data_IF_843750178640
#
_entry.id   IF_843750178640
#
_cell.length_a   1.000
_cell.length_b   1.000
_cell.length_c   1.000
_cell.angle_alpha   90.00
_cell.angle_beta   90.00
_cell.angle_gamma   90.00
#
_symmetry.space_group_name_H-M   'P 1'
#
loop_
_entity.id
_entity.type
_entity.pdbx_description
1 polymer ?
#
# COMPACT_ATOMS: atom_id res chain seq x y z
N UNK A 1 3.84 1.69 16.11
CA UNK A 1 4.57 0.46 16.83
C UNK A 1 4.23 -0.02 18.16
N UNK A 2 3.42 1.18 19.14
CA UNK A 2 2.48 1.08 20.48
C UNK A 2 1.51 -0.06 20.31
N UNK A 3 0.73 0.41 19.45
CA UNK A 3 -0.29 -0.83 18.93
C UNK A 3 0.17 -2.11 18.23
N UNK A 4 0.81 -1.95 17.94
CA UNK A 4 1.18 -3.51 17.65
C UNK A 4 2.24 -4.17 18.47
N UNK A 5 2.79 -3.51 19.37
CA UNK A 5 3.83 -4.06 20.42
C UNK A 5 2.45 -4.82 20.93
N UNK A 6 1.79 -4.00 21.49
CA UNK A 6 0.36 -4.29 22.47
C UNK A 6 -0.52 -5.57 22.05
N UNK A 7 -0.73 -5.69 20.68
CA UNK A 7 -1.16 -6.65 19.73
C UNK A 7 -2.79 -6.03 19.59
N UNK A 8 -3.06 -4.70 19.71
CA UNK A 8 -4.30 -4.29 19.08
C UNK A 8 -4.07 -4.15 17.78
N UNK A 9 -3.02 -4.40 17.14
CA UNK A 9 -2.92 -4.04 15.39
C UNK A 9 -1.96 -4.79 14.56
N UNK A 10 -2.10 -5.16 13.64
CA UNK A 10 -0.97 -5.53 12.47
C UNK A 10 -0.63 -4.41 11.81
N UNK A 11 0.68 -4.55 11.19
CA UNK A 11 0.92 -3.78 10.27
C UNK A 11 2.06 -4.52 9.16
N UNK A 12 1.79 -4.35 7.95
CA UNK A 12 2.65 -5.16 6.84
C UNK A 12 4.15 -3.41 6.44
N UNK A 13 4.89 -4.35 5.90
CA UNK A 13 5.78 -3.69 5.52
C UNK A 13 5.34 -3.06 3.67
N UNK A 14 5.29 -1.33 3.66
CA UNK A 14 5.62 -1.57 2.24
C UNK A 14 6.88 -0.95 2.07
N UNK A 15 7.00 0.04 0.49
CA UNK A 15 8.13 0.09 0.06
C UNK A 15 8.96 0.88 0.75
N UNK A 16 8.17 2.09 1.74
CA UNK A 16 8.77 3.36 2.19
C UNK A 16 9.21 3.23 3.77
N UNK A 17 8.59 2.19 4.05
CA UNK A 17 9.31 1.43 5.54
C UNK A 17 10.32 0.58 5.19
N UNK A 18 10.34 -0.58 3.96
CA UNK A 18 11.53 -1.10 3.47
C UNK A 18 12.73 0.34 3.42
N UNK A 19 12.54 1.17 2.48
CA UNK A 19 13.22 2.14 1.71
C UNK A 19 14.02 2.71 3.68
N UNK A 20 13.24 3.22 4.43
CA UNK A 20 13.49 3.57 5.97
C UNK A 20 14.45 2.78 6.48
N UNK A 21 13.73 1.67 6.69
CA UNK A 21 14.67 0.62 7.51
C UNK A 21 16.18 0.13 7.19
N UNK A 22 16.35 0.54 5.51
CA UNK A 22 17.61 0.13 5.25
C UNK A 22 18.57 1.59 5.02
N UNK A 23 17.97 2.90 5.26
CA UNK A 23 18.40 4.10 5.38
C UNK A 23 19.37 4.24 6.97
N UNK A 24 18.68 3.48 7.95
CA UNK A 24 18.78 3.56 9.12
C UNK A 24 19.78 3.08 9.51
N UNK A 25 20.03 1.84 8.63
CA UNK A 25 21.06 0.56 8.81
C UNK A 25 22.03 0.92 8.03
N UNK A 26 22.40 2.26 8.05
CA UNK A 26 23.37 2.60 6.97
C UNK A 26 23.90 2.69 5.95
N UNK A 27 22.87 1.97 5.22
CA UNK A 27 22.47 1.89 4.06
C UNK A 27 22.62 3.06 3.02
N UNK A 28 23.37 3.73 2.18
CA UNK A 28 23.04 4.16 1.20
C UNK A 28 22.41 4.35 -0.01
N UNK A 29 20.99 5.36 0.08
CA UNK A 29 19.83 4.79 -0.39
C UNK A 29 19.35 6.60 -1.10
N UNK A 30 18.51 6.91 -1.93
CA UNK A 30 17.84 7.85 -2.91
C UNK A 30 17.39 8.10 -1.60
N UNK A 31 17.79 9.85 -1.10
CA UNK A 31 16.78 10.75 -0.42
C UNK A 31 15.15 11.16 -1.33
N UNK A 32 14.93 10.41 -1.66
CA UNK A 32 13.80 10.99 -2.94
C UNK A 32 12.06 10.28 -2.11
N UNK A 33 10.98 11.12 -2.89
CA UNK A 33 10.05 10.30 -2.21
C UNK A 33 9.41 10.37 -1.24
N UNK A 34 9.58 11.77 -0.76
CA UNK A 34 9.56 11.91 1.09
C UNK A 34 10.54 11.29 2.14
N UNK A 35 11.48 10.57 1.90
CA UNK A 35 12.47 10.00 2.57
C UNK A 35 13.79 10.75 3.41
N UNK A 36 13.76 12.83 2.75
CA UNK A 36 14.22 13.18 2.82
C UNK A 36 13.67 13.78 4.29
N UNK A 37 12.85 14.07 4.56
CA UNK A 37 11.89 14.73 5.40
C UNK A 37 11.69 13.83 6.78
N UNK A 38 11.37 12.30 6.22
CA UNK A 38 11.44 11.36 7.00
C UNK A 38 12.30 11.04 8.01
N UNK A 39 13.99 11.22 7.79
CA UNK A 39 15.26 10.92 8.56
C UNK A 39 15.52 12.59 9.15
N UNK A 40 14.95 13.80 8.22
CA UNK A 40 15.17 14.97 8.92
C UNK A 40 14.50 15.24 10.46
N UNK A 41 12.89 14.32 10.26
CA UNK A 41 12.01 14.55 11.42
C UNK A 41 12.61 13.36 12.65
N UNK A 42 13.08 12.24 11.94
CA UNK A 42 13.67 11.37 12.99
C UNK A 42 15.70 11.99 13.51
N UNK A 43 15.69 12.87 12.90
CA UNK A 43 17.22 13.16 13.49
C UNK A 43 17.04 13.99 14.19
N UNK A 44 15.85 14.63 14.72
CA UNK A 44 15.42 15.58 16.04
C UNK A 44 15.21 14.51 17.49
N UNK A 45 14.50 12.93 17.34
CA UNK A 45 14.63 12.01 18.05
C UNK A 45 15.69 11.70 18.46
N UNK A 46 15.07 10.96 20.21
CA UNK A 46 16.68 10.41 20.64
C UNK A 46 16.67 9.07 19.81
N UNK A 47 18.21 9.29 20.37
CA UNK A 47 18.82 7.55 19.39
C UNK A 47 18.11 6.24 19.78
N UNK A 48 17.40 6.71 21.28
CA UNK A 48 16.81 4.86 21.10
C UNK A 48 15.31 4.86 20.42
N UNK A 49 14.53 6.04 20.34
CA UNK A 49 13.72 6.29 19.44
C UNK A 49 13.75 5.88 17.90
N UNK A 50 14.76 6.32 17.39
CA UNK A 50 15.36 5.92 16.03
C UNK A 50 15.45 4.35 15.75
N UNK A 51 16.32 3.60 17.28
CA UNK A 51 16.59 2.22 16.83
C UNK A 51 15.35 1.48 17.05
N UNK A 52 14.34 2.00 18.02
CA UNK A 52 13.03 1.52 17.96
C UNK A 52 12.60 1.34 16.42
N UNK A 53 12.57 2.69 15.68
CA UNK A 53 11.77 2.80 14.41
C UNK A 53 12.44 1.62 13.44
N UNK A 54 13.96 1.83 13.45
CA UNK A 54 14.46 0.51 12.62
C UNK A 54 13.96 -0.97 12.77
N UNK A 55 13.99 -0.98 14.00
CA UNK A 55 14.00 -2.52 14.25
C UNK A 55 12.48 -3.25 13.72
N UNK A 56 11.48 -2.09 14.41
CA UNK A 56 9.97 -1.98 14.01
C UNK A 56 10.05 -2.00 12.19
N UNK A 57 10.55 -1.59 11.46
CA UNK A 57 10.22 -1.11 10.29
C UNK A 57 11.00 -2.43 9.52
N UNK A 58 12.02 -3.09 10.56
CA UNK A 58 13.05 -4.20 9.49
C UNK A 58 11.91 -5.73 9.97
N UNK A 59 11.11 -5.82 10.80
CA UNK A 59 10.55 -6.87 11.36
C UNK A 59 9.05 -6.92 10.61
N UNK A 60 8.83 -5.74 9.92
CA UNK A 60 7.69 -6.07 9.77
C UNK A 60 7.16 -6.74 8.09
N UNK A 61 6.41 -7.92 8.42
CA UNK A 61 6.41 -8.88 7.54
C UNK A 61 5.50 -7.86 6.24
N UNK A 62 5.47 -9.05 4.61
CA UNK A 62 4.95 -8.37 3.71
C UNK A 62 3.62 -8.07 3.11
N UNK A 63 3.02 -9.53 4.09
CA UNK A 63 1.46 -9.50 4.05
C UNK A 63 1.26 -10.44 5.05
N UNK A 64 0.24 -10.60 5.23
CA UNK A 64 -1.09 -11.44 5.92
C UNK A 64 -1.75 -11.95 5.49
N UNK A 65 -2.38 -13.08 5.86
CA UNK A 65 -3.12 -14.12 5.43
C UNK A 65 -4.43 -14.46 6.50
N UNK A 66 -5.49 -13.83 6.63
CA UNK A 66 -5.99 -13.61 7.27
C UNK A 66 -7.56 -14.13 7.47
N UNK A 67 -7.94 -13.89 8.71
CA UNK A 67 -10.03 -14.95 8.55
C UNK A 67 -9.96 -16.47 7.90
N UNK A 68 -9.20 -17.42 8.34
CA UNK A 68 -9.03 -18.53 7.79
C UNK A 68 -8.60 -18.71 6.56
N UNK A 69 -7.68 -17.65 5.52
CA UNK A 69 -7.71 -17.49 4.79
C UNK A 69 -8.95 -16.47 3.58
N UNK A 70 -9.62 -15.79 4.45
CA UNK A 70 -10.63 -14.96 3.43
C UNK A 70 -10.36 -14.04 3.12
N UNK A 71 -9.49 -13.84 3.73
CA UNK A 71 -8.75 -11.89 3.74
C UNK A 71 -6.86 -11.73 3.35
N UNK A 72 -6.78 -11.31 2.87
CA UNK A 72 -5.26 -11.40 2.54
C UNK A 72 -4.87 -9.31 2.79
N UNK A 73 -4.02 -9.12 3.33
CA UNK A 73 -3.60 -7.58 3.20
C UNK A 73 -1.82 -7.79 2.88
N UNK A 74 -1.91 -6.52 2.23
CA UNK A 74 -0.78 -6.58 1.14
C UNK A 74 -0.10 -4.79 0.80
N UNK A 75 1.06 -4.26 0.74
CA UNK A 75 0.81 -3.13 0.62
C UNK A 75 1.02 -2.83 -0.84
N UNK A 76 0.94 -3.64 -1.81
CA UNK A 76 0.72 -3.30 -3.61
C UNK A 76 -0.06 -4.65 -4.07
N UNK A 77 -0.95 -5.06 -2.57
CA UNK A 77 -1.45 -6.17 -3.22
C UNK A 77 -1.03 -7.70 -3.37
N UNK A 78 -1.57 -8.55 -3.81
CA UNK A 78 -1.26 -10.34 -3.94
C UNK A 78 -2.34 -10.88 -4.69
N UNK A 79 -1.46 -11.49 -5.33
CA UNK A 79 -2.35 -12.26 -6.74
C UNK A 79 -2.28 -13.56 -5.88
N UNK A 80 -3.44 -14.86 -6.19
CA UNK A 80 -3.82 -15.44 -5.56
C UNK A 80 -2.55 -16.81 -5.46
N UNK A 81 -1.51 -17.03 -6.68
CA UNK A 81 -0.68 -17.72 -6.66
C UNK A 81 -0.09 -17.62 -5.80
N UNK A 82 0.32 -16.48 -5.10
CA UNK A 82 1.08 -15.86 -3.59
C UNK A 82 0.92 -15.96 -2.39
N UNK A 83 -0.49 -16.20 -1.89
CA UNK A 83 -1.01 -16.70 -0.67
C UNK A 83 -0.28 -17.40 -0.23
N UNK A 84 -0.13 -17.30 0.97
CA UNK A 84 0.37 -18.32 1.64
C UNK A 84 2.36 -18.46 1.39
N UNK A 85 2.84 -17.96 0.37
CA UNK A 85 4.18 -18.10 0.67
C UNK A 85 5.30 -16.92 0.73
N UNK A 86 6.41 -17.24 1.30
CA UNK A 86 7.56 -16.17 1.36
C UNK A 86 8.54 -16.09 0.84
N UNK A 87 8.37 -16.57 -0.29
CA UNK A 87 9.65 -16.42 -1.35
C UNK A 87 10.49 -14.79 -1.43
N UNK A 88 11.26 -14.77 -1.86
CA UNK A 88 12.01 -13.03 -1.71
C UNK A 88 11.03 -12.35 -3.16
N UNK A 89 10.02 -13.35 -4.33
CA UNK A 89 9.07 -12.71 -5.36
C UNK A 89 8.10 -12.30 -4.63
N UNK A 90 7.75 -13.12 -4.07
CA UNK A 90 6.39 -12.71 -3.29
C UNK A 90 6.31 -11.25 -2.49
N UNK A 91 7.78 -10.78 -1.26
CA UNK A 91 7.87 -9.78 -0.70
C UNK A 91 8.26 -8.72 -1.80
N UNK A 92 9.11 -9.24 -3.19
CA UNK A 92 9.18 -7.78 -3.86
C UNK A 92 7.48 -8.03 -4.76
N UNK A 93 6.72 -8.79 -4.74
CA UNK A 93 5.60 -7.92 -5.48
C UNK A 93 4.44 -7.54 -4.26
N UNK A 94 4.64 -7.66 -3.20
CA UNK A 94 4.01 -7.19 -1.89
C UNK A 94 4.22 -5.55 -1.97
N UNK A 95 6.16 -5.75 -1.78
CA UNK A 95 6.25 -4.40 -2.13
C UNK A 95 5.92 -3.51 -3.38
N UNK A 96 6.26 -3.76 -4.42
CA UNK A 96 6.41 -3.22 -5.31
C UNK A 96 5.03 -3.26 -6.44
N UNK A 97 4.76 -3.99 -6.54
CA UNK A 97 3.39 -4.33 -7.40
C UNK A 97 4.14 -5.35 -8.46
N UNK A 98 3.34 -5.66 -9.43
CA UNK A 98 3.65 -6.31 -10.87
C UNK A 98 4.13 -5.27 -11.69
N UNK A 99 5.76 -5.66 -11.39
CA UNK A 99 6.52 -4.77 -12.11
C UNK A 99 6.56 -5.24 -13.67
N UNK A 100 6.35 -4.32 -14.92
CA UNK A 100 7.38 -4.55 -16.09
C UNK A 100 8.85 -4.84 -15.98
N UNK A 101 9.49 -3.81 -15.08
CA UNK A 101 10.93 -3.51 -15.31
C UNK A 101 11.12 -2.49 -16.15
N UNK A 102 9.96 -1.80 -16.75
CA UNK A 102 10.63 -0.86 -17.15
C UNK A 102 9.99 0.77 -16.07
N UNK A 103 10.55 1.94 -17.29
CA UNK A 103 9.53 3.48 -16.49
C UNK A 103 9.52 4.22 -17.62
N UNK A 104 8.11 5.22 -16.93
CA UNK A 104 7.27 5.90 -17.43
C UNK A 104 7.93 6.57 -17.76
N UNK A 105 7.01 7.77 -18.61
CA UNK A 105 7.77 9.16 -18.58
C UNK A 105 8.54 9.98 -17.81
N UNK A 106 7.61 10.19 -16.66
CA UNK A 106 7.45 10.62 -15.30
C UNK A 106 9.10 9.81 -14.34
N UNK A 107 9.42 8.87 -15.23
CA UNK A 107 10.29 8.30 -14.38
C UNK A 107 9.78 6.92 -13.28
N UNK A 108 8.25 6.81 -13.87
CA UNK A 108 7.62 5.64 -12.11
C UNK A 108 8.20 4.22 -13.26
N UNK A 109 7.64 2.86 -12.03
CA UNK A 109 8.01 1.79 -12.50
C UNK A 109 6.29 1.92 -13.31
N UNK A 110 6.44 1.27 -14.49
CA UNK A 110 5.63 0.90 -15.55
C UNK A 110 4.86 -0.51 -14.65
N UNK A 111 3.85 -0.46 -14.19
CA UNK A 111 2.82 -1.70 -13.46
C UNK A 111 1.83 -2.46 -14.21
N UNK A 112 1.66 -3.79 -14.17
CA UNK A 112 0.61 -4.50 -14.69
C UNK A 112 -0.77 -4.06 -13.97
N UNK A 113 -1.94 -4.35 -14.46
CA UNK A 113 -3.00 -4.03 -13.43
C UNK A 113 -3.43 -5.32 -12.67
N UNK A 114 -2.52 -6.21 -12.15
CA UNK A 114 -3.06 -7.56 -11.84
C UNK A 114 -4.26 -7.92 -10.87
N UNK A 115 -5.09 -6.76 -10.51
CA UNK A 115 -6.46 -6.73 -9.19
C UNK A 115 -7.34 -7.01 -11.03
N UNK A 116 -7.02 -6.85 -12.04
CA UNK A 116 -8.20 -7.15 -13.06
C UNK A 116 -8.42 -8.08 -13.38
N UNK A 117 -7.18 -9.02 -13.15
CA UNK A 117 -6.90 -10.66 -13.51
C UNK A 117 -7.17 -11.53 -12.51
N UNK A 118 -7.51 -10.57 -11.05
CA UNK A 118 -7.50 -11.44 -9.61
C UNK A 118 -8.75 -12.52 -9.90
N UNK A 119 -8.84 -13.35 -9.85
CA UNK A 119 -10.08 -14.50 -9.65
C UNK A 119 -9.48 -15.22 -7.80
N UNK A 120 -9.34 -15.02 -7.38
CA UNK A 120 -8.95 -15.53 -5.61
C UNK A 120 -10.45 -15.78 -4.94
N UNK A 121 -10.41 -16.05 -4.06
CA UNK A 121 -11.77 -16.09 -2.97
C UNK A 121 -11.04 -15.23 -2.06
N UNK A 122 -9.97 -14.86 -1.63
CA UNK A 122 -10.04 -14.13 -0.50
C UNK A 122 -10.04 -12.48 -1.05
N UNK A 123 -10.58 -11.69 -0.25
CA UNK A 123 -10.68 -10.52 -0.73
C UNK A 123 -8.93 -9.71 0.17
N UNK A 124 -8.92 -8.97 -0.96
CA UNK A 124 -7.32 -8.38 -1.37
C UNK A 124 -7.48 -7.01 -0.90
N UNK A 125 -6.95 -6.71 0.44
CA UNK A 125 -6.86 -5.12 0.95
C UNK A 125 -5.91 -4.82 0.43
N UNK A 126 -5.80 -3.55 -0.11
CA UNK A 126 -4.12 -3.09 -0.65
C UNK A 126 -4.22 -1.19 -0.67
N UNK A 127 -2.61 -0.72 -0.73
CA UNK A 127 -2.85 0.60 -1.28
C UNK A 127 -1.55 0.47 -1.98
N UNK A 128 -0.29 1.34 -2.01
CA UNK A 128 0.44 1.75 -2.70
C UNK A 128 0.50 2.42 -4.37
N UNK A 129 -0.52 2.40 -4.99
CA UNK A 129 -0.26 3.61 -5.86
C UNK A 129 -2.04 4.13 -5.71
N UNK A 130 -2.06 5.43 -5.16
CA UNK A 130 -2.88 6.15 -4.64
C UNK A 130 -4.33 6.01 -6.02
N UNK A 131 -5.34 6.05 -5.93
CA UNK A 131 -6.37 6.09 -6.26
C UNK A 131 -7.31 7.22 -5.82
N UNK A 132 -7.85 7.95 -6.83
CA UNK A 132 -8.78 9.44 -6.05
C UNK A 132 -10.30 8.34 -5.22
N UNK A 133 -10.71 7.08 -5.88
CA UNK A 133 -11.79 6.29 -5.00
C UNK A 133 -11.18 5.00 -4.24
N UNK A 134 -11.78 4.58 -3.46
CA UNK A 134 -11.98 3.27 -3.03
C UNK A 134 -12.52 2.88 -3.72
N UNK A 135 -12.29 1.87 -4.56
CA UNK A 135 -13.22 0.84 -5.44
C UNK A 135 -13.13 -0.65 -5.28
N UNK A 136 -14.22 -1.40 -5.63
CA UNK A 136 -13.66 -3.02 -5.41
C UNK A 136 -13.76 -3.47 -7.30
N UNK A 137 -11.99 -4.20 -7.37
CA UNK A 137 -11.85 -4.30 -8.43
C UNK A 137 -11.93 -5.88 -8.52
N UNK A 138 -12.60 -6.82 -9.21
CA UNK A 138 -12.68 -8.34 -8.25
C UNK A 138 -13.00 -8.17 -7.28
N UNK A 139 -12.36 -9.02 -6.38
CA UNK A 139 -12.42 -9.17 -4.97
C UNK A 139 -11.07 -8.52 -4.09
N UNK A 140 -10.82 -7.43 -4.97
CA UNK A 140 -9.72 -6.57 -4.41
C UNK A 140 -10.06 -5.13 -4.39
N UNK A 141 -9.22 -4.56 -3.74
CA UNK A 141 -9.39 -3.14 -3.24
C UNK A 141 -8.35 -2.68 -2.64
N UNK A 142 -8.03 -1.30 -3.21
CA UNK A 142 -7.41 -0.09 -2.82
C UNK A 142 -7.59 0.87 -1.98
N UNK A 143 -7.13 0.99 -0.81
CA UNK A 143 -7.30 1.79 0.46
C UNK A 143 -6.26 3.15 -0.23
N UNK A 144 -5.63 2.91 -0.83
CA UNK A 144 -4.58 4.23 -1.06
C UNK A 144 -5.87 5.21 -1.93
N UNK A 145 -6.34 6.16 -0.85
CA UNK A 145 -6.79 7.38 -1.33
C UNK A 145 -6.13 9.02 -1.44
N UNK A 146 -4.53 8.61 -1.40
CA UNK A 146 -3.95 9.35 -1.53
C UNK A 146 -4.10 10.77 -0.87
N UNK A 147 -4.47 10.25 1.08
CA UNK A 147 -4.15 11.02 2.21
C UNK A 147 -3.07 12.66 1.67
N UNK A 148 -1.78 11.69 1.82
CA UNK A 148 -0.65 12.85 1.39
C UNK A 148 -0.68 13.75 0.47
N UNK A 149 -1.22 13.51 -0.65
CA UNK A 149 -1.15 14.46 -1.51
C UNK A 149 -2.49 15.58 -1.23
N UNK A 150 -3.72 15.42 -0.43
CA UNK A 150 -4.56 16.02 -0.36
C UNK A 150 -5.98 15.44 -0.44
N UNK A 151 -5.90 14.08 -0.87
CA UNK A 151 -6.64 13.34 -0.81
C UNK A 151 -7.75 12.83 0.13
N UNK A 152 -7.73 11.78 0.69
CA UNK A 152 -8.10 11.30 1.94
C UNK A 152 -8.09 10.01 2.70
N UNK A 153 -7.50 9.98 3.98
CA UNK A 153 -7.71 8.85 4.54
C UNK A 153 -9.05 7.23 4.64
N UNK A 154 -8.44 6.77 3.96
CA UNK A 154 -9.78 5.58 4.06
C UNK A 154 -9.33 4.20 4.58
N UNK A 155 -10.04 3.94 5.43
CA UNK A 155 -10.43 2.34 5.87
C UNK A 155 -11.61 1.73 5.25
N UNK A 156 -11.40 0.19 5.48
CA UNK A 156 -12.03 -0.46 5.25
C UNK A 156 -12.45 -1.56 6.73
N UNK A 157 -13.88 -1.57 7.16
CA UNK A 157 -14.35 -2.47 7.77
C UNK A 157 -14.99 -3.71 7.52
N UNK A 158 -13.83 -4.55 7.79
CA UNK A 158 -14.42 -6.03 7.76
C UNK A 158 -14.67 -7.08 8.32
N UNK A 159 -15.97 -7.71 8.44
CA UNK A 159 -16.17 -8.34 6.87
C UNK A 159 -17.38 -7.77 6.36
N UNK A 160 -17.63 -6.32 6.86
CA UNK A 160 -19.05 -5.75 6.80
C UNK A 160 -18.77 -5.19 5.08
N UNK A 161 -17.97 -4.93 4.76
CA UNK A 161 -16.88 -4.06 3.77
C UNK A 161 -17.71 -2.73 3.75
N UNK A 162 -17.69 -2.02 4.67
CA UNK A 162 -17.95 -0.84 4.72
C UNK A 162 -16.86 0.32 4.35
N UNK A 163 -16.63 1.23 3.79
CA UNK A 163 -15.82 2.57 3.46
C UNK A 163 -16.20 3.36 4.84
N UNK A 164 -14.77 3.54 5.29
CA UNK A 164 -15.42 5.10 6.21
C UNK A 164 -13.80 5.83 5.90
N UNK A 165 -13.96 7.00 5.29
CA UNK A 165 -12.84 7.97 5.27
C UNK A 165 -12.64 9.32 6.36
N UNK A 166 -11.64 9.67 5.97
CA UNK A 166 -11.67 11.27 6.33
C UNK A 166 -10.71 12.31 5.24
N UNK A 167 -11.14 13.49 4.86
CA UNK A 167 -10.51 14.36 4.38
C UNK A 167 -9.08 14.74 4.78
N UNK A 168 -8.13 14.94 4.02
CA UNK A 168 -6.92 15.23 4.53
C UNK A 168 -7.11 16.56 4.84
N UNK A 169 -6.33 17.26 5.91
CA UNK A 169 -6.63 18.85 6.11
C UNK A 169 -5.34 20.04 5.43
N UNK A 170 -4.91 19.53 4.46
CA UNK A 170 -4.04 19.97 3.94
C UNK A 170 -3.24 18.94 2.80
N UNK A 171 -2.89 19.56 1.41
CA UNK A 171 -2.16 18.67 0.87
C UNK A 171 -0.48 19.06 1.51
N UNK A 172 -0.17 17.96 1.65
CA UNK A 172 0.95 17.40 3.03
C UNK A 172 2.54 17.36 1.50
N UNK A 173 2.31 16.37 0.24
CA UNK A 173 3.03 16.68 -0.83
C UNK A 173 2.78 16.48 -1.84
N UNK A 174 2.88 17.54 -2.85
CA UNK A 174 2.85 17.30 -4.59
C UNK A 174 2.86 16.40 -5.05
N UNK A 175 1.76 15.41 -5.32
CA UNK A 175 1.39 14.94 -6.24
C UNK A 175 2.10 14.49 -7.68
N UNK A 176 3.40 13.27 -8.09
CA UNK A 176 4.35 13.45 -9.59
C UNK A 176 3.36 13.47 -10.20
N UNK A 177 2.31 12.85 -10.40
CA UNK A 177 1.28 12.63 -11.37
C UNK A 177 -0.06 14.03 -10.99
N UNK A 178 0.12 14.86 -12.33
CA UNK A 178 -1.60 15.74 -11.99
C UNK A 178 -2.77 14.70 -11.38
N UNK A 179 -3.61 15.70 -10.87
CA UNK A 179 -5.06 14.56 -10.22
C UNK A 179 -5.60 14.10 -11.91
N UNK A 180 -6.09 12.99 -12.17
CA UNK A 180 -6.31 12.37 -13.25
C UNK A 180 -7.63 12.96 -13.58
N UNK A 181 -8.59 13.55 -14.25
CA UNK A 181 -9.91 14.21 -14.46
C UNK A 181 -10.15 12.73 -14.08
N UNK A 182 -11.61 13.04 -12.86
CA UNK A 182 -12.55 12.10 -12.45
C UNK A 182 -13.13 11.83 -13.83
N UNK A 183 -12.71 10.93 -14.49
CA UNK A 183 -13.53 10.27 -15.48
C UNK A 183 -14.35 8.97 -15.15
N UNK A 184 -15.82 9.59 -14.73
CA UNK A 184 -16.87 9.30 -14.73
C UNK A 184 -17.18 8.07 -15.98
N UNK A 185 -16.42 7.71 -16.40
CA UNK A 185 -16.25 6.40 -17.47
C UNK A 185 -16.02 5.62 -16.95
N UNK A 186 -16.76 4.48 -16.87
CA UNK A 186 -17.16 3.10 -16.53
C UNK A 186 -15.95 2.46 -17.60
N UNK A 187 -15.22 1.97 -16.88
CA UNK A 187 -14.67 0.73 -18.22
C UNK A 187 -15.42 -0.55 -18.20
N UNK A 188 -16.08 -0.18 -19.62
CA UNK A 188 -17.07 -1.38 -19.84
C UNK A 188 -16.60 -3.04 -19.95
N UNK A 189 -15.54 -3.53 -19.07
CA UNK A 189 -15.46 -4.57 -18.55
C UNK A 189 -15.32 -4.70 -17.25
N UNK A 190 -15.44 -3.89 -17.05
CA UNK A 190 -15.67 -3.86 -14.91
C UNK A 190 -16.74 -4.15 -15.14
N UNK A 191 -17.40 -5.86 -14.66
CA UNK A 191 -18.87 -6.20 -14.20
C UNK A 191 -18.98 -5.74 -12.53
N UNK A 192 -20.19 -5.13 -11.84
CA UNK A 192 -20.31 -5.18 -10.72
C UNK A 192 -21.27 -6.71 -10.05
N UNK A 193 -21.40 -6.82 -8.73
CA UNK A 193 -21.65 -7.65 -8.08
C UNK A 193 -23.37 -7.32 -8.47
N UNK A 194 -23.64 -6.10 -8.60
CA UNK A 194 -25.04 -5.69 -8.71
C UNK A 194 -25.60 -6.11 -10.44
N UNK A 195 -24.26 -6.34 -11.37
CA UNK A 195 -24.93 -6.68 -12.96
C UNK A 195 -25.38 -7.81 -12.90
N UNK A 196 -25.69 -8.63 -11.96
CA UNK A 196 -25.82 -10.21 -12.09
C UNK A 196 -27.41 -10.38 -10.76
N UNK A 197 -28.35 -10.00 -11.93
CA UNK A 197 -29.91 -10.39 -11.54
C UNK A 197 -29.95 -11.73 -11.89
#
# INVERSE_FOLDING_TARGET
>A
MGMVADGDALCVCGNHEQKLARALGGRKVARTHGLAESLAQLDAEPDEFRDRVHAFCDDLVAHYVLDGGRLVVAHAGLPERFHRRASGTVRSFALYGDTTGETDEFGLPVRLPWAKDYRGRAAVVYGHVPTPEAEWVNNTICLDTGAVFGGKLTALRYPERELVDVPAGAVWYEPSRPPAPSTTERDPDVLDLDDVA
#
